data_IF_585719351669
#
_entry.id   IF_585719351669
#
_cell.length_a   1.000
_cell.length_b   1.000
_cell.length_c   1.000
_cell.angle_alpha   90.00
_cell.angle_beta   90.00
_cell.angle_gamma   90.00
#
_symmetry.space_group_name_H-M   'P 1'
#
loop_
_entity.id
_entity.type
_entity.pdbx_description
1 polymer ?
#
# COMPACT_ATOMS: atom_id res chain seq x y z
N UNK A 1 8.36 3.99 19.84
CA UNK A 1 7.41 4.62 20.33
C UNK A 1 6.10 4.31 19.34
N UNK A 2 5.23 4.68 20.00
CA UNK A 2 3.98 4.21 19.35
C UNK A 2 3.53 5.71 18.13
N UNK A 3 3.13 5.17 16.96
CA UNK A 3 3.04 5.99 15.92
C UNK A 3 1.09 6.49 15.86
N UNK A 4 0.61 8.02 15.83
CA UNK A 4 -0.77 8.24 15.90
C UNK A 4 -1.41 7.01 15.27
N UNK A 5 -0.97 6.91 13.44
CA UNK A 5 -1.39 5.74 12.75
C UNK A 5 -0.59 4.40 12.85
N UNK A 6 -1.32 3.73 13.34
CA UNK A 6 -1.64 2.08 13.42
C UNK A 6 -0.59 1.97 12.29
N UNK A 7 -0.90 2.14 10.87
CA UNK A 7 -0.78 1.68 9.58
C UNK A 7 -1.31 2.93 8.44
N UNK A 8 -0.64 2.83 7.22
CA UNK A 8 -1.30 3.56 6.10
C UNK A 8 -1.19 2.74 4.98
N UNK A 9 -2.83 2.51 4.18
CA UNK A 9 -3.15 1.29 3.31
C UNK A 9 -3.63 2.36 2.07
N UNK A 10 -2.94 2.18 1.20
CA UNK A 10 -2.65 3.00 -0.25
C UNK A 10 -3.13 2.31 -1.68
N UNK A 11 -3.68 2.93 -2.22
CA UNK A 11 -3.72 2.12 -3.64
C UNK A 11 -4.11 3.00 -4.85
N UNK A 12 -4.15 2.69 -6.19
CA UNK A 12 -4.43 3.54 -7.02
C UNK A 12 -6.21 2.96 -7.62
N UNK A 13 -6.75 1.98 -7.65
CA UNK A 13 -7.68 1.41 -7.83
C UNK A 13 -8.78 1.20 -7.14
N UNK A 14 -9.98 1.50 -7.37
CA UNK A 14 -11.33 0.99 -6.32
C UNK A 14 -11.36 -0.26 -6.02
N UNK A 15 -11.86 -0.71 -5.08
CA UNK A 15 -11.97 -1.82 -4.85
C UNK A 15 -12.90 -2.78 -6.01
N UNK A 16 -12.05 -4.27 -6.30
CA UNK A 16 -13.09 -4.56 -7.54
C UNK A 16 -14.08 -6.16 -6.62
N UNK A 17 -15.38 -5.93 -6.59
CA UNK A 17 -16.14 -6.11 -6.02
C UNK A 17 -17.17 -7.35 -7.14
N UNK A 18 -17.69 -8.55 -6.14
CA UNK A 18 -18.33 -9.75 -6.70
C UNK A 18 -16.90 -10.58 -7.20
N UNK A 19 -17.37 -12.01 -7.65
CA UNK A 19 -16.95 -13.03 -7.79
C UNK A 19 -16.60 -13.46 -9.23
N UNK A 20 -14.67 -13.35 -8.97
CA UNK A 20 -13.80 -13.68 -10.08
C UNK A 20 -14.13 -14.98 -10.84
N UNK A 21 -15.32 -15.04 -12.30
CA UNK A 21 -15.80 -16.56 -12.60
C UNK A 21 -14.98 -16.68 -13.02
N UNK A 22 -13.26 -16.40 -13.52
CA UNK A 22 -12.48 -17.67 -14.25
C UNK A 22 -11.47 -18.20 -13.04
N UNK A 23 -11.48 -17.94 -11.56
CA UNK A 23 -10.76 -18.37 -10.80
C UNK A 23 -11.81 -18.74 -9.42
N UNK A 24 -12.84 -18.47 -9.39
CA UNK A 24 -13.74 -18.92 -8.49
C UNK A 24 -13.83 -18.08 -7.08
N UNK A 25 -12.85 -17.22 -6.92
CA UNK A 25 -12.64 -16.36 -5.99
C UNK A 25 -13.64 -14.84 -6.00
N UNK A 26 -13.93 -14.01 -4.84
CA UNK A 26 -14.27 -12.84 -4.83
C UNK A 26 -13.28 -12.18 -5.00
N UNK A 27 -13.00 -11.12 -5.76
CA UNK A 27 -12.47 -9.71 -6.40
C UNK A 27 -11.89 -9.27 -5.12
N UNK A 28 -12.35 -9.48 -4.07
CA UNK A 28 -11.82 -8.24 -2.75
C UNK A 28 -10.63 -9.39 -2.39
N UNK A 29 -10.07 -10.55 -2.94
CA UNK A 29 -8.77 -10.78 -2.53
C UNK A 29 -7.49 -10.49 -3.61
N UNK A 30 -7.79 -10.25 -4.53
CA UNK A 30 -7.43 -9.33 -5.65
C UNK A 30 -7.32 -7.84 -5.10
N UNK A 31 -8.24 -7.28 -4.58
CA UNK A 31 -8.63 -6.01 -4.35
C UNK A 31 -7.15 -5.48 -3.54
N UNK A 32 -7.06 -6.36 -2.15
CA UNK A 32 -6.06 -6.19 -1.11
C UNK A 32 -4.92 -6.79 -0.59
N UNK A 33 -3.86 -6.37 0.25
CA UNK A 33 -2.76 -6.83 0.65
C UNK A 33 -2.94 -6.90 2.00
N UNK A 34 -3.48 -5.64 2.60
CA UNK A 34 -3.62 -5.61 4.40
C UNK A 34 -4.89 -5.98 4.82
N UNK A 35 -4.73 -7.14 5.71
CA UNK A 35 -5.83 -7.58 6.21
C UNK A 35 -5.83 -7.19 8.18
N UNK A 36 -7.02 -6.88 8.37
CA UNK A 36 -6.70 -6.52 10.04
C UNK A 36 -7.25 -7.62 10.63
N UNK A 37 -7.44 -9.04 10.05
CA UNK A 37 -8.45 -10.45 10.20
C UNK A 37 -7.77 -11.20 9.15
N UNK A 38 -8.37 -12.08 9.34
CA UNK A 38 -7.87 -13.54 8.11
C UNK A 38 -9.09 -13.67 7.07
N UNK A 39 -10.41 -12.66 7.72
CA UNK A 39 -11.91 -12.24 6.66
C UNK A 39 -12.30 -11.05 6.61
N UNK A 40 -10.68 -9.65 7.63
CA UNK A 40 -11.45 -8.39 7.00
C UNK A 40 -10.19 -7.63 6.33
N UNK A 41 -10.63 -7.36 5.56
CA UNK A 41 -9.36 -6.33 4.78
C UNK A 41 -9.51 -5.14 5.44
N UNK A 42 -8.21 -4.56 5.04
CA UNK A 42 -7.89 -3.17 5.76
C UNK A 42 -8.47 -2.17 4.28
N UNK A 43 -9.60 -0.81 4.76
CA UNK A 43 -9.84 0.08 3.61
C UNK A 43 -8.41 0.68 3.39
N UNK A 44 -8.31 1.04 1.85
CA UNK A 44 -7.48 1.70 1.10
C UNK A 44 -7.79 2.60 0.37
N UNK A 45 -6.91 3.83 0.54
CA UNK A 45 -7.32 4.91 0.14
C UNK A 45 -6.46 5.23 -0.79
N UNK A 46 -7.52 5.71 -1.91
CA UNK A 46 -7.50 6.26 -3.35
C UNK A 46 -7.00 7.77 -3.59
N UNK A 47 -7.56 8.22 -2.96
CA UNK A 47 -7.31 9.92 -3.37
C UNK A 47 -5.67 10.38 -2.44
N UNK A 48 -5.41 11.01 -3.06
CA UNK A 48 -3.87 11.77 -2.51
C UNK A 48 -4.31 12.86 -1.59
N UNK A 49 -5.38 13.94 -1.62
CA UNK A 49 -5.46 14.92 -0.99
C UNK A 49 -6.42 14.05 0.02
N UNK A 50 -7.75 13.20 0.34
CA UNK A 50 -7.59 12.30 1.23
C UNK A 50 -6.45 11.59 2.52
N UNK A 51 -5.84 11.26 1.89
CA UNK A 51 -4.16 10.42 2.25
C UNK A 51 -3.91 11.93 3.21
N UNK A 52 -3.37 13.03 2.69
CA UNK A 52 -2.72 14.32 3.04
C UNK A 52 -3.14 14.92 3.90
N UNK A 53 -5.02 14.58 3.66
CA UNK A 53 -5.72 15.12 5.08
C UNK A 53 -5.86 14.75 6.88
N UNK A 54 -5.85 13.77 6.50
CA UNK A 54 -5.31 12.53 6.84
C UNK A 54 -4.10 12.61 8.07
N UNK A 55 -3.03 13.07 6.97
CA UNK A 55 -1.63 13.15 7.67
C UNK A 55 -1.59 14.21 8.18
N UNK A 56 -2.26 15.56 8.04
CA UNK A 56 -1.72 16.54 8.31
C UNK A 56 -3.16 16.63 9.70
N UNK A 57 -4.24 16.25 9.53
CA UNK A 57 -4.71 15.86 11.24
C UNK A 57 -4.32 15.16 12.36
N UNK A 58 -3.13 14.83 11.92
CA UNK A 58 -2.67 13.71 12.99
C UNK A 58 -1.15 14.21 13.37
N UNK A 59 -0.48 15.16 12.58
CA UNK A 59 0.47 15.92 13.06
C UNK A 59 0.19 17.50 13.35
N UNK A 60 -1.44 17.82 12.73
CA UNK A 60 -1.30 19.40 13.20
C UNK A 60 -2.37 19.49 13.47
N UNK A 61 -3.23 18.86 14.67
CA UNK A 61 -4.73 18.49 14.90
C UNK A 61 -5.24 20.04 15.07
N UNK A 62 -6.65 20.63 14.59
CA UNK A 62 -7.28 21.97 14.81
C UNK A 62 -8.51 21.90 15.64
N UNK A 63 -9.11 21.84 16.50
CA UNK A 63 -10.39 21.33 17.76
C UNK A 63 -10.85 21.75 16.84
N UNK A 64 -11.43 22.22 15.45
CA UNK A 64 -12.71 22.98 15.39
C UNK A 64 -13.19 22.33 13.93
N UNK A 65 -12.18 21.19 13.21
CA UNK A 65 -12.54 20.56 11.75
C UNK A 65 -13.62 19.25 12.20
N UNK A 66 -12.51 18.40 13.63
CA UNK A 66 -12.94 16.86 14.13
C UNK A 66 -14.44 16.90 14.35
N UNK A 67 -14.79 17.91 14.74
CA UNK A 67 -16.47 17.68 15.09
C UNK A 67 -17.32 18.42 14.06
N UNK A 68 -17.07 18.92 13.30
CA UNK A 68 -17.62 19.15 12.01
C UNK A 68 -18.11 18.05 10.85
N UNK A 69 -17.06 17.37 10.38
CA UNK A 69 -16.43 16.44 9.64
C UNK A 69 -17.07 15.15 10.55
N UNK A 70 -17.22 15.02 11.44
CA UNK A 70 -17.95 13.69 12.38
C UNK A 70 -19.22 13.85 12.16
N UNK A 71 -20.02 15.08 12.69
CA UNK A 71 -21.48 15.16 12.02
C UNK A 71 -21.42 15.10 10.81
N UNK A 72 -21.29 15.03 9.61
CA UNK A 72 -21.45 15.37 8.37
C UNK A 72 -21.26 13.66 8.02
N UNK A 73 -20.07 12.76 8.83
CA UNK A 73 -20.07 11.60 8.15
C UNK A 73 -21.77 10.76 9.35
N UNK A 74 -21.68 11.49 10.15
CA UNK A 74 -22.83 10.68 11.30
C UNK A 74 -23.94 11.20 10.26
N UNK A 75 -24.02 11.76 9.58
CA UNK A 75 -25.24 11.99 8.30
C UNK A 75 -25.18 11.72 7.23
N UNK A 76 -24.27 11.55 6.45
CA UNK A 76 -23.93 10.02 5.51
C UNK A 76 -23.93 8.65 5.80
N UNK A 77 -24.07 8.40 6.94
CA UNK A 77 -23.63 7.27 7.50
C UNK A 77 -25.41 6.46 7.62
N UNK A 78 -25.96 7.90 8.16
CA UNK A 78 -27.58 8.05 8.14
C UNK A 78 -28.26 7.80 6.59
N UNK A 79 -27.46 8.63 5.82
CA UNK A 79 -28.70 8.60 4.53
C UNK A 79 -28.21 7.56 3.90
N UNK A 80 -26.82 6.67 4.41
CA UNK A 80 -26.78 5.62 3.22
C UNK A 80 -27.42 4.45 3.84
N UNK A 81 -27.64 4.09 5.81
CA UNK A 81 -28.58 3.27 5.97
C UNK A 81 -29.69 3.39 5.44
N UNK A 82 -30.77 4.95 5.32
CA UNK A 82 -31.76 4.60 4.73
C UNK A 82 -32.03 4.10 3.05
N UNK A 83 -30.74 4.63 2.37
CA UNK A 83 -30.34 4.09 1.17
C UNK A 83 -30.53 2.20 1.62
N UNK A 84 -29.82 1.89 2.13
CA UNK A 84 -29.15 0.32 1.85
C UNK A 84 -31.14 -0.12 1.95
N UNK A 85 -32.24 0.38 3.16
CA UNK A 85 -33.12 0.02 2.88
C UNK A 85 -34.00 -0.49 2.12
N UNK A 86 -33.07 0.51 0.78
CA UNK A 86 -33.97 0.57 -0.58
C UNK A 86 -33.64 -0.11 -1.70
N UNK A 87 -32.37 -0.63 -1.25
CA UNK A 87 -31.64 -1.29 -1.90
C UNK A 87 -32.04 -3.31 -2.39
N UNK A 88 -31.09 -4.00 -3.21
CA UNK A 88 -31.58 -5.24 -3.18
C UNK A 88 -30.04 -6.15 -3.22
N UNK A 89 -30.08 -7.33 -2.22
CA UNK A 89 -29.50 -7.98 -1.62
C UNK A 89 -27.76 -8.08 -1.85
N UNK A 90 -27.61 -7.55 -2.84
CA UNK A 90 -26.40 -7.41 -3.61
C UNK A 90 -25.90 -6.16 -3.25
N UNK A 91 -26.53 -5.04 -3.55
CA UNK A 91 -26.30 -3.92 -3.08
C UNK A 91 -26.22 -3.63 -1.84
N UNK A 92 -26.85 -3.94 -1.10
CA UNK A 92 -26.99 -4.03 0.54
C UNK A 92 -25.12 -4.44 0.75
N UNK A 93 -24.87 -5.68 0.27
CA UNK A 93 -23.40 -5.92 0.73
C UNK A 93 -22.30 -4.76 0.32
N UNK A 94 -22.50 -4.18 -1.05
CA UNK A 94 -21.89 -2.88 -0.91
C UNK A 94 -21.81 -2.08 -0.55
N UNK A 95 -22.76 -1.57 -0.12
CA UNK A 95 -22.58 -0.47 0.58
C UNK A 95 -22.38 -0.47 2.03
N UNK A 96 -22.30 -2.07 2.80
CA UNK A 96 -22.22 -2.16 4.25
C UNK A 96 -20.29 -2.69 4.26
N UNK A 97 -19.70 -2.85 2.59
CA UNK A 97 -18.21 -3.01 3.22
C UNK A 97 -17.65 -1.55 3.01
N UNK A 98 -18.44 -0.13 1.96
CA UNK A 98 -18.13 0.83 2.28
C UNK A 98 -18.18 1.68 3.25
N UNK A 99 -19.33 1.08 4.20
CA UNK A 99 -19.72 2.05 5.10
C UNK A 99 -18.87 1.33 6.53
N UNK A 100 -18.37 0.23 6.42
CA UNK A 100 -17.64 -0.53 7.33
C UNK A 100 -16.06 0.28 7.07
N UNK A 101 -14.98 0.16 5.86
CA UNK A 101 -14.29 0.76 5.44
C UNK A 101 -14.16 2.12 5.74
N UNK A 102 -15.25 3.31 5.87
CA UNK A 102 -15.33 4.45 6.24
C UNK A 102 -15.15 4.52 7.70
N UNK A 103 -15.89 3.63 8.52
CA UNK A 103 -15.67 4.01 9.82
C UNK A 103 -14.50 3.38 10.25
N UNK A 104 -14.05 2.15 10.17
CA UNK A 104 -12.94 1.88 10.48
C UNK A 104 -11.93 2.58 10.28
N UNK A 105 -11.77 3.57 9.16
CA UNK A 105 -10.87 4.28 8.70
C UNK A 105 -10.73 5.84 10.16
N UNK A 106 -12.27 6.14 10.23
CA UNK A 106 -12.89 7.28 11.14
C UNK A 106 -12.42 6.96 11.94
N UNK A 107 -12.27 5.76 12.98
CA UNK A 107 -12.11 5.16 14.55
C UNK A 107 -10.49 5.22 14.17
N UNK A 108 -9.72 4.81 13.61
CA UNK A 108 -8.60 4.82 13.74
C UNK A 108 -8.18 6.90 13.38
N UNK A 109 -8.77 7.58 13.01
CA UNK A 109 -8.37 8.97 13.03
C UNK A 109 -8.64 9.80 14.11
N UNK A 110 -9.64 9.42 14.48
CA UNK A 110 -10.08 9.67 15.83
C UNK A 110 -9.31 9.55 17.03
N UNK A 111 -9.30 8.07 17.02
CA UNK A 111 -7.84 7.49 18.28
C UNK A 111 -6.96 8.27 18.19
N UNK A 112 -6.52 8.86 16.74
CA UNK A 112 -5.07 8.84 16.26
C UNK A 112 -4.92 10.67 16.60
N UNK A 113 -6.13 11.00 16.93
CA UNK A 113 -6.44 12.85 16.84
C UNK A 113 -6.87 13.13 18.27
N UNK A 114 -6.51 11.96 19.09
CA UNK A 114 -6.96 12.52 20.77
C UNK A 114 -5.73 13.16 20.96
N UNK A 115 -6.10 14.42 22.22
CA UNK A 115 -4.49 15.03 22.19
C UNK A 115 -3.94 14.16 23.60
N UNK A 116 -4.72 13.41 24.97
CA UNK A 116 -4.69 12.80 25.85
C UNK A 116 -3.57 11.88 25.78
N UNK A 117 -2.59 12.09 26.42
CA UNK A 117 -1.49 11.12 26.02
C UNK A 117 -0.63 10.74 25.20
N UNK A 118 -0.74 11.89 24.31
CA UNK A 118 0.34 11.64 22.85
C UNK A 118 1.99 12.23 23.56
N UNK A 119 2.81 11.27 23.63
CA UNK A 119 4.43 10.96 24.00
C UNK A 119 5.38 11.15 22.50
N UNK A 120 4.23 11.35 21.36
CA UNK A 120 4.85 11.31 20.09
C UNK A 120 4.43 12.58 19.66
N UNK A 121 5.57 13.18 18.98
CA UNK A 121 5.34 14.57 17.92
C UNK A 121 6.01 14.01 16.53
N UNK A 122 5.19 14.95 15.52
CA UNK A 122 5.08 15.24 14.19
C UNK A 122 7.20 14.84 13.85
N UNK A 123 7.92 14.02 12.94
CA UNK A 123 9.14 14.55 12.80
C UNK A 123 9.38 15.65 11.78
N UNK A 124 8.44 16.28 11.32
CA UNK A 124 8.75 16.95 10.45
C UNK A 124 7.28 17.57 9.97
N UNK A 125 6.93 18.91 9.59
CA UNK A 125 5.84 19.47 9.92
C UNK A 125 5.55 19.19 8.30
N UNK A 126 4.18 19.83 8.33
CA UNK A 126 3.62 19.66 6.33
C UNK A 126 3.11 21.23 6.47
N UNK A 127 3.28 21.37 4.93
CA UNK A 127 2.84 22.64 4.80
C UNK A 127 1.23 22.34 4.25
N UNK A 128 0.20 22.49 4.72
CA UNK A 128 -1.48 22.97 4.24
C UNK A 128 -1.08 23.00 3.10
N UNK A 129 -0.92 24.05 2.87
CA UNK A 129 -0.42 25.11 1.14
C UNK A 129 -0.30 23.81 0.04
N UNK A 130 0.48 22.65 0.31
CA UNK A 130 1.02 21.62 -0.56
C UNK A 130 -0.66 20.49 -1.27
N UNK A 131 -1.11 20.49 -0.48
CA UNK A 131 -2.26 19.56 -0.53
C UNK A 131 -2.81 19.54 -1.92
N UNK A 132 -2.78 18.35 -2.45
CA UNK A 132 -3.17 17.55 -3.50
C UNK A 132 -5.05 18.18 -3.53
N UNK A 133 -5.23 18.41 -5.06
CA UNK A 133 -6.30 18.92 -5.23
C UNK A 133 -7.48 17.74 -5.51
N UNK A 134 -6.81 16.22 -5.28
CA UNK A 134 -7.74 15.26 -5.74
C UNK A 134 -7.24 14.42 -6.37
N UNK A 135 -8.27 13.16 -6.95
CA UNK A 135 -7.25 12.25 -7.76
C UNK A 135 -6.83 12.97 -9.42
N UNK A 136 -5.47 13.25 -9.49
CA UNK A 136 -5.12 13.61 -10.79
C UNK A 136 -5.90 13.38 -12.08
N UNK A 137 -5.65 13.53 -13.08
CA UNK A 137 -6.44 13.05 -14.53
C UNK A 137 -5.52 11.19 -15.03
N UNK A 138 -3.93 11.70 -15.27
CA UNK A 138 -3.24 10.59 -15.62
C UNK A 138 -2.80 9.63 -14.75
N UNK A 139 -2.72 8.08 -14.80
CA UNK A 139 -1.92 7.11 -14.14
C UNK A 139 -0.82 7.36 -13.57
N UNK A 140 0.03 8.03 -14.21
CA UNK A 140 1.36 8.38 -13.42
C UNK A 140 1.45 9.08 -12.63
N UNK A 141 0.95 10.01 -12.89
CA UNK A 141 1.03 11.66 -11.85
C UNK A 141 -0.13 10.91 -10.20
N UNK A 142 -1.08 9.85 -10.82
CA UNK A 142 -1.52 9.52 -9.34
C UNK A 142 -0.33 8.61 -9.01
N UNK A 143 0.25 7.57 -9.31
CA UNK A 143 1.11 7.14 -8.54
C UNK A 143 1.82 7.83 -7.95
N UNK A 144 2.70 8.84 -8.47
CA UNK A 144 3.62 10.08 -7.88
C UNK A 144 3.08 10.40 -6.73
N UNK A 145 1.82 10.88 -7.08
CA UNK A 145 1.24 11.62 -5.91
C UNK A 145 0.59 10.56 -4.95
N UNK A 146 0.34 9.35 -4.66
CA UNK A 146 0.07 8.33 -3.54
C UNK A 146 1.74 7.92 -3.26
N UNK A 147 2.63 7.76 -4.20
CA UNK A 147 4.14 7.90 -3.24
C UNK A 147 4.34 8.85 -2.98
N UNK A 148 4.59 9.88 -2.87
CA UNK A 148 5.13 11.28 -2.12
C UNK A 148 3.90 11.23 -0.89
N UNK A 149 2.55 10.68 -0.57
CA UNK A 149 2.26 10.62 0.34
C UNK A 149 2.61 9.37 1.31
N UNK A 150 2.89 7.94 0.83
CA UNK A 150 3.26 7.10 1.40
C UNK A 150 5.34 7.89 2.13
N UNK A 151 5.69 8.71 1.35
CA UNK A 151 7.22 9.18 1.73
C UNK A 151 6.54 10.21 2.61
N UNK A 152 5.79 10.98 3.05
CA UNK A 152 5.84 12.02 3.74
C UNK A 152 5.03 11.16 5.33
N UNK A 153 4.07 10.11 5.21
CA UNK A 153 3.82 9.52 5.86
C UNK A 153 5.20 8.85 7.20
N UNK A 154 6.07 8.59 6.55
CA UNK A 154 7.43 8.17 6.93
C UNK A 154 8.30 9.41 7.57
N UNK A 155 8.24 10.32 6.74
CA UNK A 155 8.87 11.88 7.02
C UNK A 155 8.50 12.46 8.13
N UNK A 156 7.11 12.47 8.13
CA UNK A 156 6.42 13.18 9.47
C UNK A 156 6.07 12.04 10.70
N UNK A 157 6.69 10.95 10.66
CA UNK A 157 7.00 9.65 11.47
C UNK A 157 5.47 9.18 12.01
N UNK A 158 4.44 9.76 11.07
CA UNK A 158 2.43 9.60 10.81
C UNK A 158 2.33 8.13 11.19
N UNK A 159 2.97 7.57 10.42
CA UNK A 159 2.74 5.61 10.90
C UNK A 159 4.04 4.90 10.39
N UNK A 160 4.82 3.89 11.03
CA UNK A 160 5.98 2.94 10.77
C UNK A 160 5.57 1.79 9.73
N UNK A 161 4.16 1.60 9.28
CA UNK A 161 3.42 0.43 8.61
C UNK A 161 2.65 1.34 7.41
N UNK A 162 3.26 0.88 5.81
CA UNK A 162 2.31 1.86 5.04
C UNK A 162 1.88 0.28 3.72
N UNK A 163 1.35 -0.07 3.13
CA UNK A 163 0.74 -0.78 1.96
C UNK A 163 0.73 0.05 0.88
N UNK A 164 1.31 -0.26 -0.62
CA UNK A 164 0.64 0.38 -1.65
C UNK A 164 0.22 -0.54 -3.14
N UNK A 165 -0.60 -0.45 -3.80
CA UNK A 165 -1.13 -1.39 -4.69
C UNK A 165 -1.45 -0.19 -6.13
N UNK A 166 -0.47 -0.72 -6.77
CA UNK A 166 -0.75 -0.17 -8.05
C UNK A 166 -1.53 -0.45 -9.25
N UNK A 167 -2.01 -1.59 -9.14
CA UNK A 167 -3.25 -1.68 -9.45
C UNK A 167 -4.03 -3.14 -8.52
N UNK A 168 -5.41 -3.38 -8.50
CA UNK A 168 -5.83 -4.85 -8.15
C UNK A 168 -5.40 -5.48 -9.04
N UNK A 169 -5.28 -7.13 -9.04
CA UNK A 169 -5.56 -8.34 -9.60
C UNK A 169 -6.34 -7.85 -11.15
N UNK A 170 -6.09 -8.73 -12.21
CA UNK A 170 -6.57 -8.30 -13.05
C UNK A 170 -6.93 -7.35 -13.85
N UNK A 171 -6.35 -5.90 -12.94
CA UNK A 171 -6.56 -4.92 -13.42
C UNK A 171 -6.23 -4.36 -14.66
N UNK A 172 -6.66 -3.95 -16.09
CA UNK A 172 -6.29 -3.70 -17.23
C UNK A 172 -6.04 -2.35 -17.17
N UNK A 173 -5.41 -1.23 -16.43
CA UNK A 173 -4.96 -0.60 -16.80
C UNK A 173 -3.74 0.10 -17.61
N UNK A 174 -4.82 1.48 -18.43
CA UNK A 174 -3.78 1.28 -19.87
C UNK A 174 -2.93 2.00 -19.64
N UNK A 175 -1.41 1.60 -20.75
CA UNK A 175 -0.09 2.13 -20.61
C UNK A 175 0.13 2.97 -21.69
N UNK A 176 -1.08 3.14 -22.62
CA UNK A 176 -0.38 3.93 -23.46
C UNK A 176 0.20 5.00 -23.90
N UNK A 177 0.70 5.88 -22.60
CA UNK A 177 1.24 7.01 -22.22
C UNK A 177 2.65 6.63 -22.26
N UNK A 178 3.28 5.56 -22.41
CA UNK A 178 4.61 4.56 -22.57
C UNK A 178 4.93 4.67 -23.76
N UNK A 179 6.41 5.15 -24.30
CA UNK A 179 6.37 4.98 -26.27
C UNK A 179 6.41 3.80 -26.05
N UNK A 180 5.86 3.24 -27.57
CA UNK A 180 5.73 2.01 -27.61
C UNK A 180 5.16 0.92 -26.80
N UNK A 181 4.01 1.37 -26.16
CA UNK A 181 3.07 0.41 -25.70
C UNK A 181 1.59 0.75 -26.24
N UNK A 182 0.62 -0.45 -26.26
CA UNK A 182 -0.90 0.40 -27.12
C UNK A 182 -1.76 -0.38 -25.96
N UNK A 183 -1.27 -1.90 -24.92
CA UNK A 183 -2.28 -2.36 -24.32
C UNK A 183 -2.50 -1.76 -23.17
N UNK A 184 -3.47 -2.45 -22.11
CA UNK A 184 -3.53 -2.52 -20.77
C UNK A 184 -2.65 -3.67 -20.59
N UNK A 185 -2.60 -3.56 -19.20
CA UNK A 185 -1.10 -3.91 -18.56
C UNK A 185 -1.35 -5.80 -18.15
N UNK A 186 -3.09 -5.72 -17.77
CA UNK A 186 -3.37 -7.29 -17.99
C UNK A 186 -3.51 -7.93 -19.28
N UNK A 187 -4.06 -7.54 -20.12
CA UNK A 187 -3.80 -8.08 -21.66
C UNK A 187 -2.57 -8.38 -21.98
N UNK A 188 -1.84 -7.28 -21.45
CA UNK A 188 -0.02 -7.50 -22.11
C UNK A 188 0.81 -8.74 -21.51
N UNK A 189 0.00 -8.93 -20.16
CA UNK A 189 0.82 -9.74 -19.18
C UNK A 189 0.27 -11.35 -20.00
N UNK A 190 -0.96 -11.52 -20.63
CA UNK A 190 -1.34 -12.66 -21.72
C UNK A 190 -0.57 -12.78 -22.62
N UNK A 191 1.05 -12.42 -22.59
CA UNK A 191 1.76 -12.21 -24.10
C UNK A 191 1.93 -13.38 -24.86
N UNK A 192 1.17 -14.74 -24.64
CA UNK A 192 1.59 -15.67 -25.62
C UNK A 192 2.77 -15.98 -26.55
N UNK A 193 3.29 -15.48 -25.67
CA UNK A 193 5.25 -15.66 -26.32
C UNK A 193 5.28 -14.98 -27.20
N UNK A 194 4.64 -14.07 -27.50
CA UNK A 194 4.47 -12.85 -28.57
C UNK A 194 5.63 -11.89 -28.56
N UNK A 195 6.55 -11.81 -29.23
CA UNK A 195 7.73 -10.81 -29.04
C UNK A 195 7.65 -10.02 -28.56
N UNK A 196 6.37 -9.16 -29.76
CA UNK A 196 6.09 -7.72 -29.53
C UNK A 196 4.99 -7.08 -27.86
N UNK A 197 4.65 -8.58 -27.49
CA UNK A 197 3.77 -8.09 -26.26
C UNK A 197 4.61 -8.51 -25.44
N UNK A 198 5.86 -8.99 -25.21
CA UNK A 198 6.93 -9.33 -24.19
C UNK A 198 7.45 -7.81 -23.91
N UNK A 199 8.36 -7.28 -25.04
CA UNK A 199 8.87 -5.75 -25.38
C UNK A 199 8.03 -4.66 -24.77
N UNK A 200 6.41 -4.54 -24.66
CA UNK A 200 5.85 -3.57 -23.89
C UNK A 200 5.48 -4.44 -22.52
N UNK A 201 5.21 -5.53 -22.74
CA UNK A 201 5.35 -5.78 -20.91
C UNK A 201 6.36 -5.59 -20.00
N UNK A 202 7.53 -5.78 -20.55
CA UNK A 202 8.67 -5.17 -20.11
C UNK A 202 8.83 -4.13 -19.92
N UNK A 203 8.32 -2.93 -20.71
CA UNK A 203 8.14 -1.27 -20.80
C UNK A 203 6.96 -1.48 -19.36
N UNK A 204 6.23 -1.67 -19.18
CA UNK A 204 5.35 -1.58 -18.11
C UNK A 204 6.16 -2.27 -17.10
N UNK A 205 6.68 -3.57 -16.85
CA UNK A 205 7.59 -3.88 -15.93
C UNK A 205 8.35 -2.79 -14.96
N UNK A 206 9.38 -2.32 -16.07
CA UNK A 206 10.39 -1.29 -15.99
C UNK A 206 9.93 0.31 -15.60
N UNK A 207 8.49 0.91 -15.82
CA UNK A 207 8.28 1.75 -15.83
C UNK A 207 8.02 1.61 -13.65
N UNK A 208 6.99 0.47 -14.01
CA UNK A 208 6.83 -0.12 -12.09
C UNK A 208 8.30 0.31 -11.17
N UNK A 209 9.21 -0.54 -11.57
CA UNK A 209 10.80 -0.04 -11.12
C UNK A 209 11.07 1.21 -11.01
N UNK A 210 10.85 1.91 -12.27
CA UNK A 210 11.32 3.49 -11.66
C UNK A 210 10.20 3.95 -10.76
N UNK A 211 8.84 3.55 -10.84
CA UNK A 211 8.30 4.65 -9.33
C UNK A 211 8.71 4.01 -8.39
N UNK A 212 8.92 2.71 -8.39
CA UNK A 212 9.96 2.67 -6.85
C UNK A 212 11.04 2.91 -6.73
N UNK A 213 12.09 2.95 -7.25
CA UNK A 213 13.21 3.88 -7.22
C UNK A 213 13.21 5.30 -7.30
N UNK A 214 12.18 6.00 -7.88
CA UNK A 214 11.82 7.30 -6.84
C UNK A 214 11.53 7.36 -5.82
N UNK A 215 10.08 7.03 -5.56
CA UNK A 215 10.18 6.62 -3.90
C UNK A 215 10.86 6.67 -2.96
N UNK A 216 11.85 5.46 -3.11
CA UNK A 216 13.60 5.47 -2.60
C UNK A 216 14.25 7.09 -2.73
N UNK A 217 14.57 7.06 -3.95
CA UNK A 217 15.25 8.37 -3.95
C UNK A 217 14.16 9.64 -3.18
N UNK A 218 13.05 10.16 -3.01
CA UNK A 218 12.69 10.65 -2.21
C UNK A 218 12.35 10.24 -0.54
N UNK A 219 12.91 9.36 -0.16
CA UNK A 219 12.86 9.06 1.28
C UNK A 219 14.53 8.81 1.35
N UNK A 220 15.14 8.55 0.62
CA UNK A 220 16.74 9.36 0.63
C UNK A 220 17.27 10.68 0.91
N UNK A 221 16.60 11.63 0.20
CA UNK A 221 16.19 13.12 0.24
C UNK A 221 15.55 13.47 1.94
N UNK A 222 15.17 12.89 2.48
CA UNK A 222 14.66 13.24 3.50
C UNK A 222 15.41 12.79 4.35
N UNK A 223 15.92 13.81 5.80
CA UNK A 223 16.90 13.52 6.56
C UNK A 223 16.22 13.14 8.02
N UNK A 224 16.59 12.20 8.73
CA UNK A 224 16.26 11.57 9.53
C UNK A 224 17.16 11.30 10.80
N UNK A 225 17.71 11.94 11.89
CA UNK A 225 18.72 11.58 12.88
C UNK A 225 19.46 12.01 11.74
N UNK A 226 20.81 10.78 12.08
CA UNK A 226 22.19 10.90 11.01
C UNK A 226 22.20 10.43 9.99
N UNK A 227 21.47 9.75 9.44
CA UNK A 227 21.18 9.27 8.23
C UNK A 227 19.45 9.89 7.46
N UNK A 228 19.09 9.98 6.57
CA UNK A 228 17.97 9.53 6.01
C UNK A 228 16.97 8.77 6.18
N UNK A 229 15.75 8.87 5.93
CA UNK A 229 14.17 8.18 5.94
C UNK A 229 14.64 6.52 5.72
N UNK A 230 15.28 6.34 4.27
CA UNK A 230 15.67 5.42 3.79
C UNK A 230 16.22 4.35 4.84
N UNK A 231 17.54 4.97 5.34
CA UNK A 231 18.44 4.44 5.78
C UNK A 231 17.49 3.59 7.41
N UNK A 232 16.53 4.27 7.66
CA UNK A 232 15.78 4.00 8.69
C UNK A 232 14.85 2.77 8.35
N UNK A 233 14.22 2.94 6.74
CA UNK A 233 13.15 2.26 6.69
C UNK A 233 13.53 1.21 6.00
N UNK A 234 12.88 -0.23 5.40
CA UNK A 234 12.90 -1.25 4.56
C UNK A 234 11.52 -1.20 3.33
N UNK A 235 11.85 -1.14 2.48
CA UNK A 235 10.72 -0.86 1.49
C UNK A 235 10.08 -2.32 0.54
N UNK A 236 9.92 -3.46 0.63
CA UNK A 236 9.23 -4.49 -0.25
C UNK A 236 8.63 -4.29 -1.41
N UNK A 237 9.85 -4.35 -2.54
CA UNK A 237 8.66 -4.39 -4.11
C UNK A 237 8.59 -5.34 -4.49
N UNK A 238 7.90 -5.84 -5.35
CA UNK A 238 7.27 -7.04 -6.00
C UNK A 238 6.64 -7.46 -6.75
N UNK A 239 6.11 -8.85 -6.77
CA UNK A 239 4.92 -9.52 -7.59
C UNK A 239 4.49 -10.83 -7.03
N UNK A 240 3.17 -11.05 -6.70
CA UNK A 240 2.92 -12.62 -6.94
C UNK A 240 3.00 -13.33 -7.68
N UNK A 241 3.27 -12.89 -9.02
CA UNK A 241 3.29 -13.56 -10.44
C UNK A 241 5.04 -13.46 -10.61
N UNK A 242 5.82 -14.65 -11.35
CA UNK A 242 6.88 -14.12 -12.16
C UNK A 242 6.77 -14.45 -13.60
N UNK A 243 5.34 -15.03 -13.78
CA UNK A 243 5.48 -14.37 -15.22
C UNK A 243 3.91 -14.59 -15.61
N UNK A 244 2.94 -13.66 -15.87
CA UNK A 244 1.71 -13.46 -16.01
C UNK A 244 1.12 -14.90 -16.55
N UNK A 245 1.12 -14.67 -17.96
CA UNK A 245 0.83 -15.35 -18.98
C UNK A 245 0.65 -16.85 -18.39
N UNK A 246 2.09 -17.53 -17.95
CA UNK A 246 1.73 -19.03 -17.21
C UNK A 246 1.27 -18.72 -16.19
N UNK A 247 0.72 -17.35 -15.31
CA UNK A 247 0.23 -17.39 -13.86
C UNK A 247 1.48 -17.98 -12.74
N UNK A 248 2.69 -18.22 -13.11
CA UNK A 248 3.48 -18.41 -12.46
C UNK A 248 3.85 -18.52 -10.94
N UNK A 249 3.66 -18.63 -9.91
CA UNK A 249 3.86 -18.08 -8.29
C UNK A 249 4.99 -18.33 -8.33
N UNK A 250 5.94 -18.62 -9.04
CA UNK A 250 7.57 -19.74 -8.68
C UNK A 250 8.45 -18.30 -8.93
N UNK A 251 9.53 -18.28 -8.17
CA UNK A 251 10.32 -17.60 -8.05
C UNK A 251 10.34 -15.99 -8.49
N UNK A 252 9.44 -15.68 -7.43
CA UNK A 252 8.67 -13.85 -7.44
C UNK A 252 10.06 -12.98 -7.89
N UNK A 253 9.38 -11.87 -8.58
CA UNK A 253 10.63 -10.91 -8.43
C UNK A 253 10.39 -9.77 -7.54
N UNK A 254 11.27 -10.26 -6.38
CA UNK A 254 11.06 -9.47 -5.16
C UNK A 254 12.56 -8.59 -5.28
N UNK A 255 11.99 -7.44 -4.42
CA UNK A 255 13.40 -6.09 -4.45
C UNK A 255 13.15 -5.98 -2.95
N UNK A 256 13.77 -5.73 -1.82
CA UNK A 256 13.82 -4.71 -0.56
C UNK A 256 15.05 -3.53 -0.75
N UNK A 257 14.64 -2.54 -0.40
CA UNK A 257 15.96 -1.66 -0.42
C UNK A 257 15.46 -1.14 1.18
N UNK A 258 16.32 -0.05 1.58
CA UNK A 258 17.29 0.31 2.84
C UNK A 258 17.29 -0.54 3.45
N UNK A 259 17.79 0.27 4.97
CA UNK A 259 18.62 -0.18 5.99
C UNK A 259 18.28 -0.81 6.95
N UNK A 260 16.78 -0.58 7.68
CA UNK A 260 16.27 -0.89 8.95
C UNK A 260 16.99 -0.43 9.69
N UNK A 261 18.02 0.94 9.87
CA UNK A 261 18.87 0.79 10.53
C UNK A 261 20.08 0.20 11.22
N UNK A 262 20.56 -0.29 9.89
CA UNK A 262 21.56 -1.41 9.91
C UNK A 262 21.42 -2.76 10.24
N UNK A 263 20.06 -3.44 10.38
CA UNK A 263 19.54 -4.60 10.73
C UNK A 263 19.29 -5.55 9.22
N UNK A 264 19.13 -4.73 7.99
CA UNK A 264 19.36 -5.77 6.65
C UNK A 264 20.87 -5.44 6.41
N UNK A 265 21.13 -6.68 5.52
CA UNK A 265 22.02 -6.95 5.12
C UNK A 265 21.94 -6.74 3.33
N UNK A 266 22.67 -5.25 3.29
CA UNK A 266 22.20 -4.74 1.84
C UNK A 266 23.31 -5.20 0.82
N UNK A 267 22.70 -4.73 -0.41
CA UNK A 267 24.02 -4.93 -1.81
C UNK A 267 24.36 -6.26 -2.18
N UNK A 268 23.41 -7.09 -1.98
CA UNK A 268 23.54 -8.91 -2.63
C UNK A 268 21.94 -8.91 -3.47
N UNK A 269 22.37 -10.10 -4.04
CA UNK A 269 21.69 -11.09 -4.29
C UNK A 269 20.90 -12.57 -4.07
N UNK A 270 19.85 -12.33 -3.45
CA UNK A 270 19.70 -14.21 -2.71
C UNK A 270 18.98 -15.21 -3.77
N UNK A 271 19.67 -16.01 -4.27
CA UNK A 271 18.86 -16.85 -4.88
C UNK A 271 18.42 -18.05 -3.88
N UNK A 272 17.30 -18.45 -3.83
CA UNK A 272 17.15 -19.14 -2.63
C UNK A 272 16.73 -20.85 -3.14
N UNK A 273 16.96 -21.92 -2.29
CA UNK A 273 16.33 -23.06 -2.84
C UNK A 273 15.37 -23.26 -3.37
N UNK A 274 14.54 -24.35 -4.50
CA UNK A 274 13.68 -24.20 -4.44
C UNK A 274 12.41 -24.75 -3.82
N UNK A 275 11.48 -24.10 -3.95
CA UNK A 275 10.32 -24.23 -3.12
C UNK A 275 10.27 -23.63 -1.46
N UNK A 276 11.37 -23.05 -1.35
CA UNK A 276 11.68 -21.47 -0.58
C UNK A 276 10.25 -21.08 -0.10
N UNK A 277 9.74 -20.85 1.19
CA UNK A 277 8.30 -20.38 1.11
C UNK A 277 8.68 -18.92 1.32
N UNK A 278 7.95 -18.06 0.70
CA UNK A 278 8.07 -16.18 0.51
C UNK A 278 7.88 -15.63 2.20
N UNK A 279 6.62 -16.82 2.81
CA UNK A 279 6.62 -16.22 4.23
C UNK A 279 8.15 -16.59 4.70
N UNK A 280 8.85 -17.15 4.63
CA UNK A 280 10.11 -16.97 5.10
C UNK A 280 11.30 -15.38 5.41
N UNK A 281 10.77 -14.76 4.04
CA UNK A 281 11.24 -13.89 4.18
C UNK A 281 10.66 -12.97 4.95
N UNK A 282 8.81 -12.97 5.12
CA UNK A 282 8.36 -11.79 6.52
C UNK A 282 8.49 -12.06 7.19
N UNK A 283 9.11 -13.66 7.97
CA UNK A 283 9.75 -13.55 9.18
C UNK A 283 11.01 -12.89 9.79
N UNK A 284 11.89 -12.54 8.36
CA UNK A 284 13.27 -11.97 8.90
C UNK A 284 12.93 -10.83 9.12
N UNK A 285 12.14 -9.95 7.41
CA UNK A 285 11.76 -8.73 8.04
C UNK A 285 10.77 -8.65 9.50
N UNK A 286 9.65 -9.06 9.89
CA UNK A 286 9.31 -9.33 11.29
C UNK A 286 9.94 -8.74 12.14
N UNK A 287 11.12 -9.76 12.10
CA UNK A 287 12.58 -9.64 12.94
C UNK A 287 13.45 -8.11 13.07
N UNK A 288 13.62 -8.15 11.69
CA UNK A 288 14.34 -6.46 11.23
C UNK A 288 13.32 -5.57 11.91
N UNK A 289 11.99 -5.55 11.89
CA UNK A 289 11.53 -4.51 12.25
C UNK A 289 11.13 -4.83 14.17
N UNK A 290 11.28 -5.69 14.79
CA UNK A 290 12.05 -5.48 16.47
C UNK A 290 10.36 -6.39 16.87
N UNK A 291 9.69 -7.06 15.95
CA UNK A 291 8.88 -8.28 16.67
C UNK A 291 8.64 -9.52 16.19
N UNK A 292 9.70 -9.80 16.54
CA UNK A 292 10.12 -11.59 15.91
C UNK A 292 8.79 -12.38 15.98
N UNK A 293 8.91 -12.99 15.30
CA UNK A 293 7.65 -14.27 15.15
C UNK A 293 8.13 -15.79 15.14
N UNK A 294 7.93 -16.48 15.49
CA UNK A 294 8.04 -17.94 14.96
C UNK A 294 7.92 -18.59 13.85
N UNK A 295 6.53 -17.98 13.08
CA UNK A 295 6.01 -18.88 12.33
C UNK A 295 5.00 -17.46 11.52
N UNK A 296 5.19 -17.49 10.29
CA UNK A 296 4.08 -16.93 9.86
C UNK A 296 3.92 -17.72 8.24
N UNK A 297 2.61 -18.02 8.04
CA UNK A 297 1.95 -19.02 7.47
C UNK A 297 2.48 -20.04 7.26
N UNK A 298 2.94 -20.70 5.67
CA UNK A 298 3.48 -21.75 5.50
C UNK A 298 5.09 -21.46 5.58
N UNK A 299 5.72 -20.64 6.76
CA UNK A 299 7.20 -20.45 6.99
C UNK A 299 7.56 -21.27 7.49
N UNK A 300 8.78 -22.10 7.30
CA UNK A 300 9.73 -22.78 8.00
C UNK A 300 10.80 -22.32 8.39
N UNK A 301 11.22 -21.19 8.79
CA UNK A 301 12.23 -20.02 9.64
C UNK A 301 12.53 -19.03 9.20
N UNK A 302 13.36 -18.10 9.48
CA UNK A 302 13.77 -16.92 8.61
C UNK A 302 14.38 -17.46 7.66
N UNK A 303 14.66 -16.44 6.60
CA UNK A 303 15.31 -16.41 5.67
C UNK A 303 16.55 -16.10 5.59
N UNK A 304 17.40 -17.17 5.47
CA UNK A 304 19.50 -16.58 5.88
C UNK A 304 19.76 -15.86 5.01
N UNK A 305 20.47 -14.89 5.36
CA UNK A 305 21.21 -13.68 4.44
C UNK A 305 20.29 -12.60 4.50
N UNK A 306 19.12 -12.40 5.08
CA UNK A 306 18.51 -11.75 4.84
C UNK A 306 18.84 -10.09 6.23
N UNK A 307 18.88 -10.68 7.27
CA UNK A 307 19.77 -9.98 8.16
C UNK A 307 21.31 -9.77 8.55
N UNK A 308 21.29 -8.28 8.85
CA UNK A 308 22.92 -7.70 9.25
C UNK A 308 23.44 -9.26 10.30
N UNK A 309 24.48 -9.29 10.09
CA UNK A 309 25.18 -9.92 11.88
C UNK A 309 25.51 -8.85 12.20
N UNK A 310 24.84 -8.79 13.38
CA UNK A 310 25.28 -7.70 14.33
C UNK A 310 25.85 -8.40 15.57
#
# INVERSE_FOLDING_TARGET
>A
GQTPLSSLELAISPVSIGVDTNVGYTRVYGSHIAWSRPTRPLAREINPRLAFERLLRVTQPSEGENARDRLLLDRVLGDARELKKKLGAGDQSRVDDYLESVRSLEKRIEQASLPEGRSWQPAANMDPMEKPAGIPQTHAEHVRLMLDMMALAFQTDSTRVCTFMFGNAVSNTNFSFLDGVSGGHHSLSHHENKAENLVQYQKIAQWHVAQYGYLLGRLSEMKEGEGNVLDHSMILFGSGLRDGNSHSPRNLPLVIAGRAGGRLQTGQHLVCEPNTPLSNLYVSLLSAFGTPVDRFADSTGPLPGVLSRV
#
